data_IF_108984191743
#
_entry.id   IF_108984191743
#
_cell.length_a   1.000
_cell.length_b   1.000
_cell.length_c   1.000
_cell.angle_alpha   90.00
_cell.angle_beta   90.00
_cell.angle_gamma   90.00
#
_symmetry.space_group_name_H-M   'P 1'
#
loop_
_entity.id
_entity.type
_entity.pdbx_description
1 polymer ?
#
# COMPACT_ATOMS: atom_id res chain seq x y z
N UNK A 1 16.20 29.97 -11.34
CA UNK A 1 17.16 31.31 -11.91
C UNK A 1 15.95 31.87 -12.63
N UNK A 2 15.37 30.91 -13.44
CA UNK A 2 14.39 31.03 -14.67
C UNK A 2 13.02 32.18 -14.12
N UNK A 3 12.62 31.82 -12.52
CA UNK A 3 11.53 32.25 -11.93
C UNK A 3 11.77 33.08 -10.79
N UNK A 4 12.89 33.65 -10.52
CA UNK A 4 13.79 34.49 -9.31
C UNK A 4 12.71 35.47 -8.86
N UNK A 5 12.52 36.40 -10.24
CA UNK A 5 11.20 37.69 -10.12
C UNK A 5 9.95 37.52 -10.07
N UNK A 6 9.70 35.99 -9.84
CA UNK A 6 8.07 35.99 -10.06
C UNK A 6 7.74 35.12 -8.54
N UNK A 7 6.45 35.64 -8.53
CA UNK A 7 5.75 35.12 -6.65
C UNK A 7 5.51 33.83 -6.96
N UNK A 8 5.92 32.92 -6.13
CA UNK A 8 5.82 31.36 -5.93
C UNK A 8 4.92 31.07 -5.11
N UNK A 9 3.86 30.24 -5.43
CA UNK A 9 2.97 29.60 -4.41
C UNK A 9 2.69 28.28 -4.48
N UNK A 10 2.97 27.49 -3.21
CA UNK A 10 3.06 26.41 -3.34
C UNK A 10 1.88 25.49 -2.71
N UNK A 11 1.18 24.56 -2.77
CA UNK A 11 0.25 24.04 -2.05
C UNK A 11 0.53 22.52 -2.56
N UNK A 12 0.18 21.40 -1.04
CA UNK A 12 0.35 20.18 -1.07
C UNK A 12 -0.43 19.84 -0.16
N UNK A 13 -0.67 18.61 -0.17
CA UNK A 13 -1.63 18.07 0.77
C UNK A 13 -0.60 17.30 1.78
N UNK A 14 0.90 16.93 1.77
CA UNK A 14 1.90 16.24 1.85
C UNK A 14 2.71 17.24 2.12
N UNK A 15 3.23 17.99 2.50
CA UNK A 15 4.96 18.30 2.39
C UNK A 15 5.98 18.02 2.89
N UNK A 16 7.27 17.89 1.95
CA UNK A 16 8.22 16.93 2.35
C UNK A 16 9.14 17.80 3.24
N UNK A 17 10.08 16.81 4.34
CA UNK A 17 10.66 17.79 4.85
C UNK A 17 11.96 16.25 5.31
N UNK A 18 12.51 16.02 4.27
CA UNK A 18 13.72 15.33 4.16
C UNK A 18 15.10 16.19 4.26
N UNK A 19 16.08 15.65 4.47
CA UNK A 19 17.90 16.11 4.30
C UNK A 19 17.51 17.00 3.00
N UNK A 20 17.48 16.06 1.90
CA UNK A 20 17.33 17.04 0.83
C UNK A 20 16.69 17.74 -0.65
N UNK A 21 15.01 17.89 0.39
CA UNK A 21 14.28 18.23 -0.14
C UNK A 21 13.19 19.06 0.97
N UNK A 22 13.12 20.22 1.15
CA UNK A 22 12.26 20.91 2.59
C UNK A 22 11.50 22.07 1.45
N UNK A 23 10.23 21.54 1.64
CA UNK A 23 9.57 22.72 1.93
C UNK A 23 9.28 23.62 2.19
N UNK A 24 9.69 23.83 3.36
CA UNK A 24 9.88 24.79 4.38
C UNK A 24 11.26 26.00 4.13
N UNK A 25 12.04 25.07 3.93
CA UNK A 25 13.56 25.58 3.34
C UNK A 25 12.91 26.73 1.98
N UNK A 26 12.21 26.12 1.33
CA UNK A 26 12.17 26.82 -0.05
C UNK A 26 11.16 27.85 -0.43
N UNK A 27 10.07 27.26 0.53
CA UNK A 27 8.61 28.54 0.62
C UNK A 27 8.88 29.09 1.70
N UNK A 28 9.44 28.79 2.82
CA UNK A 28 9.33 29.53 4.38
C UNK A 28 8.09 28.68 5.10
N UNK A 29 7.88 29.66 5.99
CA UNK A 29 6.45 28.96 6.75
C UNK A 29 5.25 29.02 6.16
N UNK A 30 4.32 27.77 6.23
CA UNK A 30 3.18 27.63 5.58
C UNK A 30 2.56 29.15 5.98
N UNK A 31 1.94 29.43 5.07
CA UNK A 31 1.11 30.35 5.27
C UNK A 31 -0.63 30.50 5.80
N UNK A 32 -0.93 29.08 5.26
CA UNK A 32 -1.97 29.08 5.63
C UNK A 32 -1.96 27.19 5.49
N UNK A 33 -2.66 26.65 6.69
CA UNK A 33 -2.85 24.93 6.95
C UNK A 33 -4.37 24.67 7.03
N UNK A 34 -4.40 23.42 6.75
CA UNK A 34 -5.56 22.93 6.82
C UNK A 34 -5.30 21.49 7.01
N UNK A 35 -5.59 21.09 8.76
CA UNK A 35 -4.91 19.90 9.19
C UNK A 35 -6.07 18.39 8.15
N UNK A 36 -5.82 16.88 9.05
CA UNK A 36 -6.81 16.42 8.09
C UNK A 36 -7.72 16.54 9.32
N UNK A 37 -7.44 16.50 10.96
CA UNK A 37 -8.57 16.86 11.84
C UNK A 37 -9.44 18.09 11.20
N UNK A 38 -8.82 19.26 10.84
CA UNK A 38 -9.98 20.17 10.74
C UNK A 38 -11.12 20.07 9.45
N UNK A 39 -10.46 18.63 8.63
CA UNK A 39 -11.25 18.61 7.46
C UNK A 39 -12.22 17.61 7.73
N UNK A 40 -11.79 16.90 9.16
CA UNK A 40 -13.09 15.72 9.76
C UNK A 40 -13.89 16.96 10.46
N UNK A 41 -13.61 17.34 11.24
CA UNK A 41 -14.28 18.27 12.03
C UNK A 41 -15.44 18.76 11.95
N UNK A 42 -14.69 19.60 10.67
CA UNK A 42 -15.37 20.37 9.66
C UNK A 42 -16.78 19.84 8.53
N UNK A 43 -16.47 18.22 8.66
CA UNK A 43 -17.76 17.82 7.75
C UNK A 43 -17.01 17.43 6.94
N UNK A 44 -15.87 17.78 6.04
CA UNK A 44 -15.38 18.06 4.58
C UNK A 44 -15.03 16.14 4.29
N UNK A 45 -14.29 15.45 5.23
CA UNK A 45 -13.52 14.13 5.52
C UNK A 45 -13.85 13.05 6.43
N UNK A 46 -14.64 12.08 5.43
CA UNK A 46 -14.87 11.08 6.69
C UNK A 46 -13.80 10.58 7.83
N UNK A 47 -14.51 10.29 8.75
CA UNK A 47 -13.30 9.94 10.00
C UNK A 47 -12.86 8.68 10.20
N UNK A 48 -11.68 8.31 10.48
CA UNK A 48 -10.86 6.79 10.17
C UNK A 48 -10.36 6.54 11.58
N UNK A 49 -10.41 5.24 10.86
CA UNK A 49 -10.16 4.25 12.23
C UNK A 49 -8.68 3.58 12.00
N UNK A 50 -7.53 3.60 12.74
CA UNK A 50 -6.00 2.87 11.77
C UNK A 50 -6.14 1.30 12.78
N UNK A 51 -6.33 0.16 12.47
CA UNK A 51 -6.11 -0.94 12.56
C UNK A 51 -4.55 -1.19 12.63
N UNK A 52 -3.51 -1.89 13.41
CA UNK A 52 -2.30 -1.98 13.11
C UNK A 52 -2.47 -3.82 13.57
N UNK A 53 -1.81 -4.60 12.35
CA UNK A 53 -1.69 -6.09 12.33
C UNK A 53 0.26 -6.05 12.25
N UNK A 54 0.73 -6.74 13.16
CA UNK A 54 1.80 -6.93 13.70
C UNK A 54 2.27 -8.61 12.84
N UNK A 55 3.24 -8.84 12.40
CA UNK A 55 3.60 -10.39 11.83
C UNK A 55 4.57 -9.82 12.42
N UNK A 56 5.17 -11.56 13.19
CA UNK A 56 6.21 -11.35 13.69
C UNK A 56 7.34 -11.47 13.04
N UNK A 57 7.64 -11.87 11.25
CA UNK A 57 9.15 -11.16 10.54
C UNK A 57 8.78 -10.07 10.54
N UNK A 58 7.82 -9.16 10.04
CA UNK A 58 8.11 -7.82 10.31
C UNK A 58 8.25 -7.04 11.34
N UNK A 59 8.46 -7.85 12.72
CA UNK A 59 8.19 -6.83 13.81
C UNK A 59 10.17 -7.62 14.28
N UNK A 60 10.31 -8.88 13.84
CA UNK A 60 11.59 -9.42 14.63
C UNK A 60 13.02 -9.55 13.14
N UNK A 61 12.09 -9.26 12.08
CA UNK A 61 13.07 -9.93 10.77
C UNK A 61 13.02 -10.60 10.50
N UNK A 62 13.74 -11.01 9.49
CA UNK A 62 14.09 -12.12 9.14
C UNK A 62 15.23 -12.38 8.28
N UNK A 63 16.02 -13.26 9.11
CA UNK A 63 17.77 -14.05 8.97
C UNK A 63 17.11 -15.16 7.89
N UNK A 64 17.70 -15.14 6.71
CA UNK A 64 17.99 -16.39 5.64
C UNK A 64 19.34 -17.65 6.65
N UNK A 65 18.66 -18.73 6.42
CA UNK A 65 19.96 -19.52 6.40
C UNK A 65 21.31 -19.31 5.73
N UNK A 66 22.33 -19.54 6.04
CA UNK A 66 23.56 -19.31 5.13
C UNK A 66 23.57 -20.32 3.52
N UNK A 67 23.60 -19.48 2.32
CA UNK A 67 23.54 -20.55 1.30
C UNK A 67 22.23 -20.56 1.12
N UNK A 68 20.95 -20.07 1.71
CA UNK A 68 19.75 -20.59 1.29
C UNK A 68 19.63 -19.17 -0.23
N UNK A 69 19.01 -20.10 -0.89
CA UNK A 69 18.74 -19.46 -2.97
C UNK A 69 17.63 -18.88 -2.36
N UNK A 70 17.14 -18.37 -3.66
CA UNK A 70 15.64 -18.03 -4.02
C UNK A 70 15.22 -18.52 -5.10
N UNK A 71 14.15 -18.13 -5.46
CA UNK A 71 12.73 -19.47 -6.94
C UNK A 71 14.39 -19.48 -7.77
N UNK A 72 14.90 -18.20 -8.35
CA UNK A 72 15.82 -18.50 -9.64
C UNK A 72 17.15 -18.91 -9.40
N UNK A 73 17.48 -19.92 -7.95
CA UNK A 73 18.41 -20.15 -7.59
C UNK A 73 19.40 -18.89 -7.09
N UNK A 74 19.07 -18.23 -7.14
CA UNK A 74 20.47 -17.24 -6.87
C UNK A 74 20.72 -16.99 -5.10
N UNK A 75 21.81 -17.03 -4.76
CA UNK A 75 22.09 -16.56 -2.86
C UNK A 75 21.38 -15.73 -2.54
N UNK A 76 20.66 -15.82 -1.36
CA UNK A 76 20.28 -15.03 -1.07
C UNK A 76 21.12 -14.49 0.09
N UNK A 77 21.57 -12.89 0.45
CA UNK A 77 22.45 -12.56 1.12
C UNK A 77 22.18 -12.78 2.62
N UNK A 78 23.60 -13.44 3.23
CA UNK A 78 22.72 -13.84 5.06
C UNK A 78 22.92 -12.52 5.52
N UNK A 79 21.99 -11.95 5.68
CA UNK A 79 21.82 -10.46 6.55
C UNK A 79 20.72 -10.53 7.17
N UNK A 80 19.85 -9.75 8.04
CA UNK A 80 19.29 -9.34 8.37
C UNK A 80 18.08 -8.84 7.90
N UNK A 81 16.51 -9.08 7.22
CA UNK A 81 15.73 -8.09 6.41
C UNK A 81 14.83 -7.49 7.17
N UNK A 82 14.32 -6.43 7.32
CA UNK A 82 13.29 -5.61 7.87
C UNK A 82 11.85 -5.44 6.74
N UNK A 83 11.54 -4.79 7.57
CA UNK A 83 9.76 -4.89 6.62
C UNK A 83 10.34 -3.74 5.52
N UNK A 84 11.15 -2.79 5.04
CA UNK A 84 11.86 -1.87 4.43
C UNK A 84 12.11 -3.10 3.03
N UNK A 85 12.35 -4.07 3.24
CA UNK A 85 13.35 -4.74 2.57
C UNK A 85 12.07 -6.05 1.60
N UNK A 86 11.23 -6.53 2.73
CA UNK A 86 10.21 -7.20 2.20
C UNK A 86 9.60 -6.38 0.44
N UNK A 87 9.00 -7.89 0.02
CA UNK A 87 8.61 -7.60 -1.49
C UNK A 87 9.42 -6.48 -2.41
N UNK A 88 10.17 -6.11 -2.01
CA UNK A 88 11.18 -5.48 -2.83
C UNK A 88 12.69 -6.07 -3.00
N UNK A 89 13.24 -6.47 -2.06
CA UNK A 89 14.50 -7.47 -2.19
C UNK A 89 14.40 -8.62 -1.58
N UNK A 90 13.43 -9.08 -1.09
CA UNK A 90 13.14 -10.50 -0.73
C UNK A 90 11.38 -10.79 -0.30
N UNK A 91 11.16 -11.83 -1.61
CA UNK A 91 9.50 -12.14 -1.28
C UNK A 91 9.74 -13.28 -0.60
N UNK A 92 8.72 -12.94 0.69
CA UNK A 92 7.94 -14.39 1.11
C UNK A 92 6.35 -14.34 0.77
N UNK A 93 6.37 -15.51 0.29
CA UNK A 93 4.93 -16.05 0.07
C UNK A 93 4.17 -15.81 1.17
N UNK A 94 4.52 -16.61 2.10
CA UNK A 94 4.00 -17.15 3.68
C UNK A 94 3.67 -15.57 4.19
N UNK A 95 3.99 -14.43 3.90
CA UNK A 95 3.94 -13.13 4.13
C UNK A 95 2.79 -12.88 3.63
N UNK A 96 2.51 -13.14 2.28
CA UNK A 96 1.46 -12.63 1.21
C UNK A 96 0.13 -13.27 1.67
N UNK A 97 0.29 -14.49 1.88
CA UNK A 97 -0.57 -15.25 2.39
C UNK A 97 -1.28 -14.77 3.42
N UNK A 98 -0.52 -14.62 4.64
CA UNK A 98 -1.15 -14.58 5.77
C UNK A 98 -1.47 -12.90 6.06
N UNK A 99 -0.95 -12.00 5.14
CA UNK A 99 -1.89 -10.41 5.29
C UNK A 99 -2.86 -10.86 4.38
N UNK A 100 -3.15 -11.67 3.05
CA UNK A 100 -4.54 -12.02 2.50
C UNK A 100 -5.61 -12.18 3.78
N UNK A 101 -4.97 -13.35 4.49
CA UNK A 101 -6.03 -14.50 5.54
C UNK A 101 -6.22 -13.61 6.20
N UNK A 102 -5.85 -12.48 7.03
CA UNK A 102 -6.08 -11.45 7.95
C UNK A 102 -6.96 -10.33 7.11
N UNK A 103 -6.85 -9.70 6.05
CA UNK A 103 -7.67 -9.05 5.63
C UNK A 103 -9.17 -9.87 5.77
N UNK A 104 -9.06 -11.23 5.30
CA UNK A 104 -10.40 -11.51 4.66
C UNK A 104 -10.90 -11.70 6.07
N UNK A 105 -10.08 -12.18 6.93
CA UNK A 105 -10.53 -12.66 8.28
C UNK A 105 -11.65 -11.44 8.52
N UNK A 106 -10.88 -10.25 8.64
CA UNK A 106 -11.40 -8.60 9.16
C UNK A 106 -12.76 -8.00 8.37
N UNK A 107 -13.20 -8.56 7.29
CA UNK A 107 -13.64 -8.17 6.22
C UNK A 107 -14.96 -9.70 6.71
N UNK A 108 -14.78 -10.50 6.80
CA UNK A 108 -15.68 -11.49 6.95
C UNK A 108 -15.99 -10.86 8.85
N UNK A 109 -14.88 -10.31 9.44
CA UNK A 109 -16.17 -10.38 10.88
C UNK A 109 -17.24 -8.95 10.93
N UNK A 110 -16.91 -8.01 9.67
CA UNK A 110 -17.44 -6.94 9.39
C UNK A 110 -18.73 -6.84 8.09
N UNK A 111 -18.06 -6.61 6.93
CA UNK A 111 -18.68 -6.54 6.12
C UNK A 111 -17.88 -6.71 4.43
N UNK A 112 -18.14 -8.10 3.94
CA UNK A 112 -17.29 -8.66 2.96
C UNK A 112 -17.11 -7.81 2.15
N UNK A 113 -18.26 -7.12 1.59
CA UNK A 113 -18.54 -6.12 0.39
C UNK A 113 -18.53 -4.69 0.70
N UNK A 114 -17.79 -4.62 1.86
CA UNK A 114 -17.05 -3.17 1.98
C UNK A 114 -16.07 -3.14 0.73
N UNK A 115 -15.90 -1.58 0.18
CA UNK A 115 -15.12 -1.34 -0.68
C UNK A 115 -13.71 -1.24 -0.19
N UNK A 116 -12.57 -1.91 -0.46
CA UNK A 116 -11.46 -2.07 0.41
C UNK A 116 -10.53 -2.10 -0.92
N UNK A 117 -9.30 -0.93 -0.85
CA UNK A 117 -8.13 -0.93 -1.33
C UNK A 117 -6.45 -1.76 -0.90
N UNK A 118 -6.20 -2.31 -1.39
CA UNK A 118 -4.95 -2.89 -0.36
C UNK A 118 -3.62 -2.42 -1.69
N UNK A 119 -2.69 -1.56 -1.23
CA UNK A 119 -1.69 -0.99 -1.80
C UNK A 119 -0.58 -2.09 -1.87
N UNK A 120 0.00 -2.35 -2.52
CA UNK A 120 1.17 -3.08 -3.00
C UNK A 120 2.37 -2.82 -3.38
N UNK A 121 3.81 -3.08 -3.32
CA UNK A 121 4.75 -2.33 -3.33
C UNK A 121 5.15 -2.03 -5.25
N UNK A 122 4.36 -2.89 -5.86
CA UNK A 122 4.87 -3.50 -7.49
C UNK A 122 3.78 -4.25 -7.87
N UNK A 123 3.74 -4.31 -9.10
CA UNK A 123 2.79 -4.77 -10.15
C UNK A 123 2.78 -6.53 -9.68
N UNK A 124 3.48 -6.70 -9.41
CA UNK A 124 3.95 -8.27 -9.05
C UNK A 124 3.66 -8.56 -7.65
N UNK A 125 4.09 -7.70 -6.84
CA UNK A 125 3.38 -8.26 -5.76
C UNK A 125 1.69 -7.86 -5.83
N UNK A 126 1.27 -7.30 -6.62
CA UNK A 126 0.02 -6.97 -6.54
C UNK A 126 -0.72 -8.27 -7.35
N UNK A 127 -0.04 -8.94 -8.05
CA UNK A 127 -0.56 -9.87 -8.55
C UNK A 127 -0.65 -10.82 -7.35
N UNK A 128 0.76 -11.39 -6.88
CA UNK A 128 0.61 -12.26 -5.39
C UNK A 128 -0.71 -12.14 -4.99
N UNK A 129 -0.69 -10.93 -4.35
CA UNK A 129 -1.50 -10.55 -3.57
C UNK A 129 -3.03 -10.65 -4.11
N UNK A 130 -3.00 -10.65 -4.77
CA UNK A 130 -4.72 -10.68 -6.09
C UNK A 130 -5.33 -12.57 -5.73
N UNK A 131 -4.06 -13.16 -6.12
CA UNK A 131 -4.02 -14.77 -5.93
C UNK A 131 -4.36 -15.27 -4.74
N UNK A 132 -3.21 -14.43 -3.53
CA UNK A 132 -3.76 -15.05 -1.95
C UNK A 132 -4.97 -14.57 -1.60
N UNK A 133 -5.47 -13.81 -2.25
CA UNK A 133 -7.05 -13.04 -1.46
C UNK A 133 -8.01 -13.98 -2.03
N UNK A 134 -7.97 -14.11 -3.50
CA UNK A 134 -8.69 -14.99 -4.23
C UNK A 134 -8.64 -16.53 -3.64
N UNK A 135 -7.73 -17.35 -3.56
CA UNK A 135 -7.94 -18.74 -2.21
C UNK A 135 -8.37 -18.39 -0.88
N UNK A 136 -8.52 -17.36 -0.52
CA UNK A 136 -8.99 -17.26 1.13
C UNK A 136 -10.61 -16.78 0.56
N UNK A 137 -10.82 -16.74 -0.61
CA UNK A 137 -12.32 -16.38 -0.64
C UNK A 137 -12.79 -16.89 -1.86
N UNK A 138 -12.60 -18.06 -2.05
CA UNK A 138 -13.38 -19.21 -3.43
C UNK A 138 -14.52 -18.55 -3.20
N UNK A 139 -15.32 -18.87 -2.11
CA UNK A 139 -16.42 -19.01 -1.99
C UNK A 139 -17.41 -17.90 -2.72
N UNK A 140 -16.77 -16.60 -2.99
CA UNK A 140 -17.58 -15.38 -3.83
C UNK A 140 -17.13 -15.32 -4.64
N UNK A 141 -15.94 -15.39 -4.81
CA UNK A 141 -14.86 -15.26 -6.58
C UNK A 141 -15.55 -16.32 -7.28
N UNK A 142 -16.03 -17.53 -7.17
CA UNK A 142 -16.82 -18.60 -7.62
C UNK A 142 -18.37 -18.04 -8.22
N UNK A 143 -18.60 -17.34 -7.84
CA UNK A 143 -19.84 -16.88 -8.16
C UNK A 143 -20.14 -15.07 -8.59
N UNK A 144 -18.78 -14.53 -8.57
CA UNK A 144 -18.31 -13.11 -8.84
C UNK A 144 -16.61 -12.76 -9.03
N UNK A 145 -16.63 -12.67 -10.60
CA UNK A 145 -15.05 -13.17 -11.03
C UNK A 145 -14.62 -11.77 -10.70
N UNK A 146 -14.97 -10.59 -10.40
CA UNK A 146 -15.12 -9.35 -10.32
C UNK A 146 -14.92 -8.72 -8.85
N UNK A 147 -14.93 -9.78 -7.82
CA UNK A 147 -14.68 -9.42 -6.46
C UNK A 147 -13.44 -9.13 -5.95
N UNK A 148 -12.45 -9.25 -6.57
CA UNK A 148 -10.84 -9.25 -6.24
C UNK A 148 -10.19 -8.81 -7.75
N UNK A 149 -10.09 -7.46 -7.97
CA UNK A 149 -9.53 -6.76 -9.36
C UNK A 149 -8.00 -6.48 -8.71
N UNK A 150 -7.49 -6.50 -9.45
CA UNK A 150 -5.85 -5.93 -9.63
C UNK A 150 -6.20 -4.60 -10.73
N UNK A 151 -5.47 -3.59 -10.46
CA UNK A 151 -5.95 -2.60 -11.05
C UNK A 151 -3.96 -1.47 -10.67
N UNK A 152 -3.46 -1.76 -12.14
CA UNK A 152 -2.59 -1.06 -12.48
C UNK A 152 -2.14 -0.15 -13.48
N UNK A 153 -0.88 0.44 -13.84
CA UNK A 153 -0.59 1.66 -14.17
C UNK A 153 -0.47 1.01 -16.09
N UNK A 154 -0.07 -0.21 -15.80
CA UNK A 154 0.54 -0.82 -17.26
C UNK A 154 -0.93 -1.38 -18.25
N UNK A 155 -1.59 -2.08 -17.08
CA UNK A 155 -3.41 -2.96 -17.56
C UNK A 155 -4.07 -2.07 -17.77
N UNK A 156 -4.24 -1.56 -19.44
CA UNK A 156 -5.74 -1.09 -19.33
C UNK A 156 -6.90 -1.23 -18.88
N UNK A 157 -7.35 -2.98 -19.07
CA UNK A 157 -8.71 -3.78 -18.30
C UNK A 157 -8.22 -3.16 -17.02
N UNK A 158 -7.49 -3.57 -16.48
CA UNK A 158 -7.56 -3.04 -14.81
C UNK A 158 -8.26 -1.29 -14.71
N UNK A 159 -8.04 -0.33 -15.43
CA UNK A 159 -7.79 0.65 -15.46
C UNK A 159 -9.59 1.11 -15.38
N UNK A 160 -10.25 -0.15 -16.37
CA UNK A 160 -11.45 0.00 -16.41
C UNK A 160 -12.49 -0.55 -15.44
N UNK A 161 -11.70 -1.13 -14.68
CA UNK A 161 -12.08 -1.64 -13.42
C UNK A 161 -12.01 -0.67 -12.46
N UNK A 162 -11.60 0.30 -12.10
CA UNK A 162 -11.88 1.50 -11.17
C UNK A 162 -13.10 2.05 -11.35
N UNK A 163 -13.86 2.04 -12.40
CA UNK A 163 -15.29 2.72 -12.89
C UNK A 163 -16.40 1.60 -12.37
N UNK A 164 -16.10 0.44 -12.35
CA UNK A 164 -16.96 -0.10 -11.20
C UNK A 164 -16.64 -0.61 -9.90
N UNK A 165 -15.58 -0.23 -9.18
CA UNK A 165 -15.47 0.44 -8.33
C UNK A 165 -15.59 1.55 -7.67
N UNK A 166 -15.70 2.53 -8.33
CA UNK A 166 -16.62 3.55 -7.96
C UNK A 166 -17.63 3.73 -7.94
N UNK A 167 -18.72 3.40 -8.92
CA UNK A 167 -20.19 3.45 -9.47
C UNK A 167 -21.07 2.60 -8.73
N UNK A 168 -20.27 1.69 -7.54
CA UNK A 168 -21.46 1.03 -6.82
C UNK A 168 -21.29 1.24 -5.15
#
# INVERSE_FOLDING_TARGET
EYFDSATQIGMTATPKETEDVSNSHYFGEPVYTYSLKQGIDDGFLAPYRVLRFGIDKDLEGYLPEEGKVDVNGQIIEHRVYTSKDFDRKLIIDKRTETVAKRITEYLKQTDRFSKTIVFCVDEEHALRMREALINENQDIVAQNDKYIMRITGSDDSGKQQLENFIDN
#
